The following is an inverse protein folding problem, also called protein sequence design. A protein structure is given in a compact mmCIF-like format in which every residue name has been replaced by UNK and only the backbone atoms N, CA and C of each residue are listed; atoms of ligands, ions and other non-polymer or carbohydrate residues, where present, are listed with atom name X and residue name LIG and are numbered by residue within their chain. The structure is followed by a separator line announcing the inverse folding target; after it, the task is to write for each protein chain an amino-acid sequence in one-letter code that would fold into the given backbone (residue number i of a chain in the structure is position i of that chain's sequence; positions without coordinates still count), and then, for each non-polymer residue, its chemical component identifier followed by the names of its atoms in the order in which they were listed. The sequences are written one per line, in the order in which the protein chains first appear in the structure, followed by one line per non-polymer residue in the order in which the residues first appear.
data_IF_135261741126
#
_entry.id   IF_135261741126
#
_cell.length_a   1.000
_cell.length_b   1.000
_cell.length_c   1.000
_cell.angle_alpha   90.00
_cell.angle_beta   90.00
_cell.angle_gamma   90.00
#
_symmetry.space_group_name_H-M   'P 1'
#
loop_
_entity.id
_entity.type
_entity.pdbx_description
1 polymer ?
#
# COMPACT_ATOMS: atom_id res chain seq x y z
N UNK A 1 55.35 39.87 -37.18
CA UNK A 1 55.10 38.26 -36.45
C UNK A 1 54.93 38.06 -35.10
N UNK A 2 53.80 37.89 -34.42
CA UNK A 2 53.75 37.32 -33.10
C UNK A 2 52.02 37.53 -32.67
N UNK A 3 50.95 36.86 -32.73
CA UNK A 3 50.15 36.20 -32.45
C UNK A 3 49.68 35.58 -30.87
N UNK A 4 49.70 35.89 -30.03
CA UNK A 4 49.45 34.68 -28.71
C UNK A 4 48.22 34.31 -28.78
N UNK A 5 47.86 32.81 -28.03
CA UNK A 5 46.05 32.02 -28.63
C UNK A 5 45.54 32.12 -27.60
N UNK A 6 44.77 31.64 -28.19
CA UNK A 6 43.31 31.48 -26.99
C UNK A 6 43.34 30.17 -26.62
N UNK A 7 43.72 29.69 -25.79
CA UNK A 7 43.12 28.41 -24.90
C UNK A 7 41.84 28.69 -24.75
N UNK A 8 41.01 27.62 -25.47
CA UNK A 8 39.57 27.25 -24.93
C UNK A 8 40.06 26.56 -23.80
N UNK A 9 39.36 26.49 -22.28
CA UNK A 9 39.56 25.62 -21.31
C UNK A 9 38.24 25.01 -21.15
N UNK A 10 38.19 23.56 -21.80
CA UNK A 10 36.54 22.47 -21.52
C UNK A 10 36.51 22.68 -20.29
N UNK A 11 35.22 23.40 -19.99
CA UNK A 11 34.43 22.92 -18.36
C UNK A 11 33.31 21.86 -18.86
N UNK A 12 34.34 20.67 -18.50
CA UNK A 12 34.20 19.23 -17.95
C UNK A 12 33.65 19.29 -16.66
N UNK A 13 32.47 19.57 -16.69
CA UNK A 13 31.80 19.10 -15.57
C UNK A 13 31.43 17.80 -15.56
N UNK A 14 31.70 16.58 -14.96
CA UNK A 14 31.62 15.03 -14.73
C UNK A 14 31.48 15.35 -13.43
N UNK A 15 30.48 15.85 -12.91
CA UNK A 15 29.61 14.98 -11.54
C UNK A 15 29.25 14.24 -11.72
N UNK A 16 29.45 12.92 -11.66
CA UNK A 16 29.45 11.58 -12.27
C UNK A 16 29.22 11.66 -10.23
N UNK A 17 28.47 11.88 -9.15
CA UNK A 17 28.04 11.28 -8.43
C UNK A 17 26.96 10.06 -8.24
N UNK A 18 27.32 8.93 -8.82
CA UNK A 18 26.91 7.63 -8.49
C UNK A 18 27.16 7.43 -6.94
N UNK A 19 25.98 7.77 -6.23
CA UNK A 19 25.38 7.27 -4.99
C UNK A 19 25.35 6.48 -5.01
N UNK A 20 26.05 4.99 -4.96
CA UNK A 20 25.44 3.31 -4.76
C UNK A 20 24.28 4.24 -3.74
N UNK A 21 23.30 4.32 -3.94
CA UNK A 21 22.00 3.85 -2.95
C UNK A 21 22.27 2.06 -2.53
N UNK A 22 22.58 2.32 -1.35
CA UNK A 22 22.67 0.55 -1.23
C UNK A 22 21.38 0.20 -0.99
N UNK A 23 21.14 -0.73 -2.45
CA UNK A 23 19.51 -1.07 -2.44
C UNK A 23 19.38 -2.47 -1.14
N UNK A 24 20.60 -2.77 -0.63
CA UNK A 24 20.88 -4.41 0.08
C UNK A 24 19.82 -3.84 1.68
N UNK A 25 18.91 -4.50 2.13
CA UNK A 25 18.20 -4.37 2.91
C UNK A 25 19.14 -5.16 3.82
N UNK A 26 19.66 -4.08 4.87
CA UNK A 26 20.71 -4.66 5.78
C UNK A 26 20.16 -4.76 7.12
N UNK A 27 19.34 -4.61 7.43
CA UNK A 27 18.71 -5.08 8.66
C UNK A 27 16.87 -4.68 8.26
N UNK A 28 16.58 -6.36 8.33
CA UNK A 28 15.16 -6.41 8.82
C UNK A 28 14.82 -6.32 10.32
N UNK A 29 14.32 -5.82 11.37
CA UNK A 29 14.06 -6.06 12.16
C UNK A 29 13.79 -7.40 12.78
N UNK A 30 13.94 -8.28 13.41
CA UNK A 30 13.51 -9.60 13.93
C UNK A 30 12.45 -9.19 14.52
N UNK A 31 11.51 -9.67 14.86
CA UNK A 31 9.97 -9.38 15.62
C UNK A 31 10.53 -10.79 16.54
N UNK A 32 9.70 -10.84 17.59
CA UNK A 32 9.74 -12.68 17.85
C UNK A 32 9.21 -12.94 17.62
N UNK A 33 9.43 -13.55 16.44
CA UNK A 33 8.51 -14.43 14.98
C UNK A 33 8.69 -15.34 15.55
N UNK A 34 7.71 -16.30 14.78
CA UNK A 34 7.92 -17.85 14.29
C UNK A 34 9.07 -18.02 13.13
N UNK A 35 8.97 -19.31 12.93
CA UNK A 35 10.06 -19.99 11.97
C UNK A 35 9.62 -19.63 10.49
N UNK A 36 8.37 -19.12 10.44
CA UNK A 36 7.79 -18.64 8.98
C UNK A 36 8.24 -17.45 9.28
N UNK A 37 8.18 -17.08 9.99
CA UNK A 37 8.41 -14.95 9.73
C UNK A 37 10.07 -15.18 9.92
N UNK A 38 10.81 -15.91 10.40
CA UNK A 38 12.48 -15.69 10.31
C UNK A 38 12.73 -16.36 8.85
N UNK A 39 12.04 -17.00 8.07
CA UNK A 39 12.25 -17.78 6.87
C UNK A 39 11.65 -16.86 5.61
N UNK A 40 11.05 -15.58 6.46
CA UNK A 40 10.49 -14.68 5.09
C UNK A 40 11.18 -13.56 5.25
N UNK A 41 11.77 -13.34 6.59
CA UNK A 41 13.13 -12.05 6.67
C UNK A 41 13.80 -12.75 5.93
N UNK A 42 14.65 -13.76 5.68
CA UNK A 42 16.13 -14.06 5.38
C UNK A 42 15.33 -14.16 3.92
N UNK A 43 14.53 -14.34 2.71
CA UNK A 43 13.92 -14.74 1.75
C UNK A 43 14.34 -12.90 1.44
N UNK A 44 13.96 -12.16 1.80
CA UNK A 44 13.68 -11.07 1.49
C UNK A 44 15.04 -10.34 1.30
N UNK A 45 16.00 -10.66 2.73
CA UNK A 45 17.07 -9.78 2.61
C UNK A 45 18.02 -10.66 1.40
N UNK A 46 17.58 -11.58 0.84
CA UNK A 46 18.40 -12.55 -0.13
C UNK A 46 18.15 -11.75 -1.35
N UNK A 47 17.00 -10.88 -1.49
CA UNK A 47 16.79 -10.33 -2.88
C UNK A 47 17.55 -8.80 -2.86
N UNK A 48 17.74 -8.12 -4.27
CA UNK A 48 17.97 -6.92 -4.69
C UNK A 48 16.78 -5.99 -4.95
N UNK A 49 15.59 -5.49 -4.30
CA UNK A 49 14.64 -4.73 -4.43
C UNK A 49 14.42 -3.33 -5.48
N UNK A 50 15.79 -2.97 -5.54
CA UNK A 50 15.66 -1.91 -6.73
C UNK A 50 16.42 -2.63 -8.15
N UNK A 51 16.46 -3.87 -8.30
CA UNK A 51 16.64 -4.43 -9.48
C UNK A 51 15.25 -4.95 -10.11
N UNK A 52 14.57 -6.12 -8.86
CA UNK A 52 13.41 -6.15 -8.94
C UNK A 52 12.65 -5.35 -9.52
N UNK A 53 12.02 -4.14 -8.98
CA UNK A 53 11.15 -3.08 -9.16
C UNK A 53 11.86 -1.81 -9.49
N UNK A 54 12.32 -1.14 -10.37
CA UNK A 54 12.71 0.21 -10.68
C UNK A 54 11.61 0.94 -9.58
N UNK A 55 12.39 2.24 -9.02
CA UNK A 55 12.06 3.15 -8.10
C UNK A 55 11.88 2.36 -6.84
N UNK A 56 11.78 0.86 -6.14
CA UNK A 56 11.79 0.36 -5.16
C UNK A 56 12.93 1.25 -3.91
N UNK A 57 13.08 1.43 -3.10
CA UNK A 57 13.79 1.66 -2.03
C UNK A 57 14.05 0.71 -0.87
N UNK A 58 14.91 0.35 -0.63
CA UNK A 58 15.26 0.01 0.69
C UNK A 58 14.49 0.24 2.01
N UNK A 59 14.29 1.47 2.08
CA UNK A 59 13.54 2.04 2.95
C UNK A 59 12.39 1.55 3.08
N UNK A 60 11.28 1.85 1.88
CA UNK A 60 9.79 1.03 1.31
C UNK A 60 9.51 -0.28 2.22
N UNK A 61 10.51 -1.25 2.17
CA UNK A 61 10.55 -2.58 2.16
C UNK A 61 10.67 -2.51 4.41
N UNK A 62 11.81 -1.75 4.45
CA UNK A 62 11.69 -1.88 6.02
C UNK A 62 10.57 -1.09 6.83
N UNK A 63 9.88 -0.46 6.31
CA UNK A 63 9.03 0.45 6.98
C UNK A 63 7.96 -0.24 7.04
N UNK A 64 7.51 -1.09 5.62
CA UNK A 64 6.10 -2.11 5.58
C UNK A 64 6.73 -3.33 5.98
N UNK A 65 7.87 -4.13 6.54
CA UNK A 65 8.39 -5.04 7.36
C UNK A 65 7.98 -4.69 8.75
N UNK A 66 8.50 -3.46 9.49
CA UNK A 66 8.53 -2.92 10.98
C UNK A 66 6.91 -3.04 10.96
N UNK A 67 5.97 -2.68 10.16
CA UNK A 67 4.29 -2.22 9.78
C UNK A 67 3.50 -3.51 9.77
N UNK A 68 4.16 -4.47 9.29
CA UNK A 68 3.35 -5.61 9.59
C UNK A 68 3.82 -6.29 11.01
N UNK A 69 5.21 -6.31 11.62
CA UNK A 69 5.67 -6.62 12.83
C UNK A 69 5.10 -5.95 13.89
N UNK A 70 4.90 -5.17 14.06
CA UNK A 70 4.21 -4.02 15.15
C UNK A 70 2.93 -4.44 15.07
N UNK A 71 3.17 -5.12 16.34
CA UNK A 71 1.67 -5.29 17.48
C UNK A 71 0.82 -4.40 17.72
N UNK A 72 1.99 -3.31 18.31
CA UNK A 72 1.41 -2.00 18.89
C UNK A 72 0.13 -1.26 18.41
N UNK A 73 -1.11 -1.25 19.37
CA UNK A 73 -1.71 -0.67 19.32
C UNK A 73 -1.19 0.92 20.01
N UNK A 74 -1.14 1.96 19.29
CA UNK A 74 -0.44 3.35 19.69
C UNK A 74 -1.54 3.63 20.76
N UNK A 75 -0.79 3.86 22.11
CA UNK A 75 -1.26 3.96 23.38
C UNK A 75 -1.70 5.36 23.36
N UNK A 76 -2.76 6.03 22.64
CA UNK A 76 -3.51 7.17 23.13
C UNK A 76 -4.83 6.42 22.36
N UNK A 77 -6.05 7.03 23.10
CA UNK A 77 -7.61 7.01 22.94
C UNK A 77 -7.37 7.95 21.51
N UNK A 78 -7.69 7.07 20.32
CA UNK A 78 -8.25 7.82 19.39
C UNK A 78 -9.56 8.21 19.49
N UNK A 79 -10.02 9.29 19.27
CA UNK A 79 -11.31 9.76 19.63
C UNK A 79 -12.01 9.18 18.40
N UNK A 80 -11.69 9.06 17.26
CA UNK A 80 -12.27 8.09 16.09
C UNK A 80 -12.10 6.74 16.34
N UNK A 81 -12.82 5.80 16.16
CA UNK A 81 -12.82 3.94 16.28
C UNK A 81 -11.61 4.14 14.66
N UNK A 82 -10.84 3.18 14.60
CA UNK A 82 -9.88 3.19 13.66
C UNK A 82 -10.90 2.37 12.55
N UNK A 83 -10.30 2.77 11.32
CA UNK A 83 -10.69 1.79 9.95
C UNK A 83 -10.85 0.52 9.82
N UNK A 84 -11.52 -0.15 9.81
CA UNK A 84 -11.63 -1.42 9.87
C UNK A 84 -10.31 -1.74 8.64
N UNK A 85 -9.74 -2.60 9.04
CA UNK A 85 -8.62 -3.14 7.74
C UNK A 85 -8.98 -3.05 6.61
N UNK A 86 -8.79 -2.95 5.50
CA UNK A 86 -8.80 -3.32 4.65
C UNK A 86 -10.78 -2.77 3.85
N UNK A 87 -10.94 -1.62 4.40
CA UNK A 87 -12.36 -1.06 4.15
C UNK A 87 -11.45 0.18 3.57
N UNK A 88 -11.80 0.95 2.52
CA UNK A 88 -11.55 2.09 1.19
C UNK A 88 -11.35 3.29 2.59
N UNK A 89 -9.62 3.90 2.10
CA UNK A 89 -9.88 5.12 3.24
C UNK A 89 -8.50 5.68 2.43
N UNK A 90 -8.79 7.43 2.21
CA UNK A 90 -7.49 8.02 1.29
C UNK A 90 -7.39 7.57 0.02
N UNK A 91 -6.31 7.40 -0.73
CA UNK A 91 -6.83 6.98 -2.31
C UNK A 91 -7.10 5.31 -2.00
N UNK A 92 -7.83 5.32 -3.14
CA UNK A 92 -7.99 3.87 -3.46
C UNK A 92 -7.86 3.35 -4.79
N UNK A 93 -6.94 2.43 -4.99
CA UNK A 93 -6.55 1.77 -6.33
C UNK A 93 -8.03 1.06 -6.63
N UNK A 94 -8.73 1.17 -7.46
CA UNK A 94 -9.86 0.05 -8.11
C UNK A 94 -9.38 -0.72 -8.80
N UNK A 95 -10.02 -2.08 -8.33
CA UNK A 95 -9.75 -3.01 -9.27
C UNK A 95 -10.70 -3.56 -10.39
N UNK A 96 -10.63 -3.88 -11.38
CA UNK A 96 -11.77 -3.98 -12.18
C UNK A 96 -12.52 -2.86 -12.85
N UNK A 97 -12.74 -2.24 -12.29
CA UNK A 97 -13.51 -0.77 -12.08
C UNK A 97 -14.44 -0.89 -10.79
N UNK A 98 -14.15 -1.61 -10.27
CA UNK A 98 -14.58 -1.68 -8.88
C UNK A 98 -13.59 -1.15 -7.15
N UNK A 99 -14.46 -0.82 -6.44
CA UNK A 99 -13.73 -0.56 -5.08
C UNK A 99 -14.21 -1.89 -3.74
N UNK A 100 -13.21 -2.40 -3.36
CA UNK A 100 -13.91 -3.53 -2.75
C UNK A 100 -13.96 -3.06 -0.96
N UNK A 101 -15.15 -3.36 -0.35
CA UNK A 101 -15.06 -3.30 1.07
C UNK A 101 -14.90 -4.71 1.90
N UNK A 102 -13.88 -5.05 2.85
CA UNK A 102 -13.74 -5.65 3.94
C UNK A 102 -14.36 -5.07 5.09
N UNK A 103 -15.44 -6.02 5.33
CA UNK A 103 -15.60 -5.71 6.75
C UNK A 103 -15.62 -7.40 7.73
N UNK A 104 -14.82 -8.01 7.52
CA UNK A 104 -14.71 -9.56 7.76
C UNK A 104 -14.28 -9.48 9.50
N UNK A 105 -13.56 -8.85 9.70
CA UNK A 105 -13.33 -8.38 11.19
C UNK A 105 -14.32 -8.07 12.20
N UNK A 106 -16.14 -7.29 11.81
CA UNK A 106 -16.66 -7.02 12.39
C UNK A 106 -17.79 -7.53 12.26
N UNK A 107 -17.57 -8.66 11.74
CA UNK A 107 -19.49 -9.32 11.44
C UNK A 107 -19.60 -9.63 12.82
N UNK A 108 -18.64 -10.42 13.69
CA UNK A 108 -18.79 -10.44 15.17
C UNK A 108 -19.52 -9.38 16.20
N UNK A 109 -19.64 -8.20 15.26
CA UNK A 109 -20.35 -7.23 15.87
C UNK A 109 -21.83 -6.69 15.51
N UNK A 110 -22.46 -7.68 14.06
CA UNK A 110 -23.75 -7.42 13.56
C UNK A 110 -23.33 -6.33 12.61
N UNK A 111 -23.44 -6.35 11.68
CA UNK A 111 -22.90 -5.55 10.10
C UNK A 111 -24.72 -4.97 10.02
N UNK A 112 -24.91 -3.62 10.25
CA UNK A 112 -26.75 -3.37 10.79
C UNK A 112 -26.51 -2.28 9.14
N UNK A 113 -25.84 -1.58 8.65
CA UNK A 113 -25.76 -0.74 7.98
C UNK A 113 -24.74 -0.39 6.86
N UNK A 114 -24.90 0.16 5.54
CA UNK A 114 -23.66 0.40 5.01
C UNK A 114 -24.34 1.71 4.34
N UNK A 115 -23.64 2.98 4.11
CA UNK A 115 -23.81 4.03 3.32
C UNK A 115 -22.76 4.84 2.99
N UNK A 116 -23.06 4.71 1.44
CA UNK A 116 -21.90 5.74 1.01
C UNK A 116 -22.32 6.70 -0.31
N UNK A 117 -21.97 7.60 -0.27
CA UNK A 117 -22.29 8.78 -0.62
C UNK A 117 -20.72 9.35 -1.59
N UNK A 118 -21.25 9.97 -2.71
CA UNK A 118 -20.38 10.77 -3.66
C UNK A 118 -20.64 12.34 -3.43
N UNK A 119 -19.41 13.04 -2.95
CA UNK A 119 -20.00 14.38 -3.14
C UNK A 119 -21.28 14.49 -2.75
N UNK A 120 -21.44 13.87 -1.18
CA UNK A 120 -22.56 14.30 -0.13
C UNK A 120 -23.69 13.81 -0.91
N UNK A 121 -23.71 13.04 -2.15
CA UNK A 121 -25.10 12.40 -2.92
C UNK A 121 -25.12 10.84 -2.37
N UNK A 122 -25.88 10.46 -1.88
CA UNK A 122 -26.24 8.75 -1.67
C UNK A 122 -26.03 8.32 -3.23
N UNK A 123 -24.91 7.44 -2.56
CA UNK A 123 -24.62 6.19 -4.02
C UNK A 123 -25.53 5.19 -3.41
N UNK A 124 -25.12 4.58 -1.90
CA UNK A 124 -25.44 3.19 -1.94
C UNK A 124 -26.12 3.04 -0.36
N UNK A 125 -27.00 2.56 0.06
CA UNK A 125 -27.25 2.11 1.26
C UNK A 125 -27.96 1.23 1.42
N UNK A 126 -27.05 -0.16 1.80
CA UNK A 126 -27.49 -1.30 2.32
C UNK A 126 -27.74 -1.82 3.72
N UNK A 127 -29.09 -2.19 4.08
CA UNK A 127 -29.73 -2.94 5.19
C UNK A 127 -28.66 -4.22 5.12
N UNK A 128 -28.31 -4.63 6.22
CA UNK A 128 -27.43 -5.92 6.73
C UNK A 128 -26.56 -6.11 5.68
N UNK A 129 -25.58 -5.23 5.63
CA UNK A 129 -24.58 -5.78 4.31
C UNK A 129 -23.49 -7.01 4.69
N UNK A 130 -23.41 -7.77 3.84
CA UNK A 130 -22.39 -8.57 3.54
C UNK A 130 -21.26 -8.18 4.41
N UNK A 131 -20.18 -9.35 4.75
CA UNK A 131 -19.12 -9.06 5.49
C UNK A 131 -18.33 -8.16 4.20
N UNK A 132 -18.29 -8.75 3.06
CA UNK A 132 -17.74 -8.13 1.86
C UNK A 132 -18.34 -7.64 0.61
N UNK A 133 -18.32 -6.45 0.07
CA UNK A 133 -18.96 -5.81 -0.89
C UNK A 133 -17.94 -5.35 -1.91
N UNK A 134 -18.46 -5.16 -3.26
CA UNK A 134 -18.11 -4.29 -4.21
C UNK A 134 -18.51 -3.39 -4.89
N UNK A 135 -18.17 -2.24 -4.49
CA UNK A 135 -18.68 -0.68 -5.16
C UNK A 135 -18.43 -0.72 -6.74
N UNK A 136 -19.65 -0.51 -7.96
CA UNK A 136 -19.00 -0.19 -9.02
C UNK A 136 -18.69 0.92 -9.33
N UNK A 137 -17.14 1.54 -9.37
CA UNK A 137 -16.75 2.84 -10.27
C UNK A 137 -16.91 3.23 -11.21
N UNK A 138 -17.62 2.56 -11.91
CA UNK A 138 -17.94 3.01 -13.48
C UNK A 138 -18.47 4.27 -13.53
N UNK A 139 -17.67 5.29 -14.62
CA UNK A 139 -18.67 6.98 -14.32
C UNK A 139 -18.05 7.77 -13.66
N UNK A 140 -17.39 7.29 -12.45
CA UNK A 140 -16.98 8.28 -11.43
C UNK A 140 -15.47 8.60 -11.73
N UNK A 141 -15.25 10.25 -11.15
CA UNK A 141 -13.77 10.65 -11.80
C UNK A 141 -12.98 10.82 -9.97
N UNK A 142 -12.08 10.54 -10.29
CA UNK A 142 -10.72 10.69 -9.39
C UNK A 142 -10.80 11.71 -8.29
N UNK A 143 -11.05 12.22 -8.75
CA UNK A 143 -11.20 14.43 -8.22
C UNK A 143 -12.40 14.05 -6.79
N UNK A 144 -13.63 13.30 -7.31
CA UNK A 144 -15.28 12.75 -6.33
C UNK A 144 -14.34 12.54 -5.13
N UNK A 145 -15.13 13.22 -4.07
CA UNK A 145 -14.92 12.77 -2.99
C UNK A 145 -16.26 11.17 -2.06
N UNK A 146 -15.50 10.31 -1.85
CA UNK A 146 -16.29 9.23 -1.47
C UNK A 146 -16.91 9.30 -0.27
N UNK A 147 -17.82 9.01 0.85
CA UNK A 147 -18.12 9.12 2.47
C UNK A 147 -18.18 7.81 2.26
N UNK A 148 -18.09 6.90 3.55
CA UNK A 148 -18.82 5.61 3.35
C UNK A 148 -19.07 5.92 5.03
N UNK A 149 -20.34 5.12 5.68
CA UNK A 149 -20.60 4.62 6.97
C UNK A 149 -21.18 3.57 7.26
N UNK A 150 -20.40 2.56 8.31
CA UNK A 150 -20.93 1.38 8.29
C UNK A 150 -21.27 1.38 9.93
N UNK A 151 -22.60 1.08 9.91
CA UNK A 151 -23.46 0.78 11.23
C UNK A 151 -23.45 -0.78 11.57
N UNK A 152 -22.82 -0.95 12.82
CA UNK A 152 -23.05 -2.22 13.93
C UNK A 152 -23.50 -2.41 14.67
N UNK A 153 -23.87 -3.20 15.79
CA UNK A 153 -24.41 -3.32 16.82
C UNK A 153 -23.60 -2.99 17.92
N UNK A 154 -22.08 -2.51 17.78
CA UNK A 154 -21.47 -1.77 18.69
C UNK A 154 -21.17 -0.67 18.74
N UNK A 155 -21.12 -0.33 17.18
CA UNK A 155 -20.27 1.39 16.56
C UNK A 155 -20.92 1.26 15.61
N UNK A 156 -20.20 2.67 14.97
CA UNK A 156 -19.81 3.03 13.93
C UNK A 156 -18.68 3.37 13.09
N UNK A 157 -18.49 3.21 12.10
CA UNK A 157 -17.15 3.50 11.44
C UNK A 157 -17.45 4.11 10.42
N UNK A 158 -16.39 5.40 9.96
CA UNK A 158 -16.12 5.85 8.73
C UNK A 158 -15.37 6.50 8.58
N UNK A 159 -15.43 6.61 6.78
CA UNK A 159 -14.24 6.79 6.26
C UNK A 159 -14.51 7.77 4.90
N UNK A 160 -13.61 8.81 4.40
CA UNK A 160 -13.44 9.21 2.98
C UNK A 160 -12.42 8.70 2.29
N UNK A 161 -12.49 8.37 1.03
CA UNK A 161 -11.74 7.70 0.07
C UNK A 161 -11.98 8.51 -1.68
N UNK A 162 -10.73 8.58 -2.39
CA UNK A 162 -10.88 9.17 -3.68
C UNK A 162 -10.57 7.89 -4.50
N UNK A 163 -10.59 8.08 -5.54
CA UNK A 163 -10.03 7.25 -6.67
C UNK A 163 -8.48 7.40 -7.10
N UNK A 164 -8.05 6.55 -7.19
CA UNK A 164 -6.63 7.09 -7.58
C UNK A 164 -6.72 7.49 -9.09
N UNK A 165 -5.68 8.49 -9.30
CA UNK A 165 -5.96 9.31 -11.21
C UNK A 165 -5.28 8.00 -11.65
N UNK A 166 -5.54 8.18 -13.28
CA UNK A 166 -5.08 7.42 -14.26
C UNK A 166 -3.82 7.39 -14.02
N UNK A 167 -2.65 8.73 -14.04
CA UNK A 167 -1.53 8.25 -14.27
C UNK A 167 -0.80 7.60 -12.88
N UNK A 168 -1.17 7.18 -11.71
CA UNK A 168 -0.31 7.03 -10.62
C UNK A 168 -0.78 5.76 -10.70
N UNK A 169 -2.11 5.04 -11.44
CA UNK A 169 -2.78 4.15 -11.29
C UNK A 169 -1.89 3.02 -12.56
N UNK A 170 -1.86 3.43 -13.58
CA UNK A 170 -0.54 2.86 -14.33
C UNK A 170 0.71 2.92 -13.93
N UNK A 171 1.27 3.86 -13.33
CA UNK A 171 2.38 3.19 -12.57
C UNK A 171 2.52 2.23 -11.49
N UNK A 172 1.43 2.22 -10.64
CA UNK A 172 1.40 0.98 -9.39
C UNK A 172 0.54 -0.28 -10.37
N UNK A 173 0.22 -0.25 -11.49
CA UNK A 173 -0.14 -1.42 -12.32
C UNK A 173 1.25 -2.11 -12.97
N UNK A 174 1.78 -1.09 -13.73
CA UNK A 174 3.52 -1.51 -14.03
C UNK A 174 4.42 -2.34 -13.16
N UNK A 175 4.56 -1.53 -11.70
CA UNK A 175 5.12 -2.22 -10.65
C UNK A 175 4.93 -3.52 -10.32
N UNK A 176 3.06 -3.41 -10.05
CA UNK A 176 2.21 -4.81 -9.92
C UNK A 176 2.73 -5.90 -10.96
N UNK A 177 2.74 -5.46 -12.22
CA UNK A 177 3.01 -6.66 -13.35
C UNK A 177 4.50 -6.86 -13.49
N UNK A 178 5.04 -5.59 -12.92
CA UNK A 178 6.82 -6.08 -12.92
C UNK A 178 6.96 -7.46 -11.98
N UNK A 179 6.66 -6.85 -10.62
CA UNK A 179 6.56 -7.76 -9.14
C UNK A 179 6.04 -9.67 -9.36
N UNK A 180 5.04 -9.55 -10.41
CA UNK A 180 4.54 -10.57 -11.20
C UNK A 180 5.43 -11.63 -11.95
N UNK A 181 6.38 -10.88 -12.74
CA UNK A 181 7.23 -11.68 -14.02
C UNK A 181 8.23 -12.26 -12.88
N UNK A 182 8.88 -11.32 -11.73
CA UNK A 182 9.74 -12.10 -10.49
C UNK A 182 9.31 -13.52 -10.00
N UNK A 183 10.64 -14.23 -10.16
CA UNK A 183 10.13 -15.33 -9.54
C UNK A 183 11.12 -15.13 -7.82
N UNK A 184 9.89 -15.00 -7.03
CA UNK A 184 9.85 -15.25 -5.47
C UNK A 184 8.62 -15.82 -4.83
N UNK A 185 9.08 -16.01 -3.78
CA UNK A 185 7.80 -17.25 -3.25
C UNK A 185 6.78 -16.08 -2.69
N UNK A 186 5.73 -16.77 -2.53
CA UNK A 186 4.51 -16.19 -2.20
C UNK A 186 4.11 -15.12 -1.06
N UNK A 187 4.87 -15.00 -0.06
CA UNK A 187 5.11 -14.50 1.00
C UNK A 187 5.89 -13.21 0.89
N UNK A 188 6.89 -13.32 0.33
CA UNK A 188 7.79 -12.46 -0.42
C UNK A 188 7.30 -11.22 -1.54
N UNK A 189 6.73 -11.92 -2.58
CA UNK A 189 5.98 -11.25 -3.14
C UNK A 189 4.69 -10.53 -2.53
N UNK A 190 3.81 -10.84 -1.50
CA UNK A 190 2.97 -10.07 -0.87
C UNK A 190 3.35 -9.11 -0.28
N UNK A 191 4.54 -9.09 0.69
CA UNK A 191 5.44 -8.10 1.10
C UNK A 191 6.07 -7.00 -0.19
N UNK A 192 6.61 -7.85 -1.01
CA UNK A 192 7.10 -6.56 -2.09
C UNK A 192 5.43 -5.83 -2.75
N UNK A 193 4.59 -6.41 -2.78
CA UNK A 193 3.61 -5.71 -2.99
C UNK A 193 2.55 -4.64 -2.51
N UNK A 194 2.60 -4.92 -0.78
CA UNK A 194 2.61 -4.97 0.28
C UNK A 194 3.27 -3.09 0.35
N UNK A 195 4.63 -3.24 -0.05
CA UNK A 195 5.14 -1.98 -0.35
C UNK A 195 5.17 -0.95 -1.47
N UNK A 196 4.82 -1.66 -2.61
CA UNK A 196 4.17 -0.90 -3.71
C UNK A 196 2.64 0.02 -3.37
N UNK A 197 1.89 -0.47 -2.31
CA UNK A 197 0.86 0.27 -1.84
C UNK A 197 1.05 1.08 -1.08
N UNK A 198 2.21 0.88 -0.17
CA UNK A 198 2.56 1.99 0.86
C UNK A 198 3.28 2.93 0.66
N UNK A 199 4.16 2.60 -0.78
CA UNK A 199 4.90 4.21 -2.09
C UNK A 199 3.86 5.32 -2.46
N UNK A 200 2.64 4.34 -2.41
CA UNK A 200 1.37 5.36 -3.41
C UNK A 200 0.02 5.60 -2.57
N UNK A 201 0.45 5.90 -1.08
CA UNK A 201 -0.45 5.85 -0.40
C UNK A 201 -1.44 5.12 -0.61
N UNK A 202 -1.47 4.17 -0.95
CA UNK A 202 -2.76 2.76 -0.82
C UNK A 202 -2.90 2.38 0.23
N UNK A 203 -3.21 2.94 1.43
CA UNK A 203 -3.09 2.09 2.39
C UNK A 203 -4.14 1.09 2.85
N UNK A 204 -5.48 1.12 2.40
CA UNK A 204 -6.29 0.03 2.36
C UNK A 204 -5.78 -1.38 1.45
N UNK A 205 -5.14 -1.00 0.43
CA UNK A 205 -4.41 -2.29 -0.47
C UNK A 205 -3.52 -2.57 0.40
N UNK A 206 -2.60 -1.86 0.85
CA UNK A 206 -1.72 -2.25 1.97
C UNK A 206 -2.05 -3.62 2.91
N UNK A 207 -2.78 -2.83 3.68
CA UNK A 207 -3.34 -3.37 4.97
C UNK A 207 -4.28 -4.56 4.81
N UNK A 208 -5.06 -4.97 3.47
CA UNK A 208 -5.06 -6.06 2.98
C UNK A 208 -4.68 -7.00 2.62
N UNK A 209 -3.26 -6.49 1.83
CA UNK A 209 -2.31 -7.22 1.70
C UNK A 209 -1.20 -7.89 2.77
N UNK A 210 -1.55 -6.94 4.18
CA UNK A 210 -1.17 -7.88 5.14
C UNK A 210 -1.86 -8.64 5.81
N UNK A 211 -3.41 -8.61 5.85
CA UNK A 211 -4.28 -10.09 6.08
C UNK A 211 -3.52 -10.90 5.40
N UNK A 212 -3.54 -10.85 4.08
CA UNK A 212 -3.08 -11.99 3.17
C UNK A 212 -1.32 -12.51 3.48
N UNK A 213 -0.64 -11.72 3.95
CA UNK A 213 0.66 -11.98 4.29
C UNK A 213 0.51 -12.66 6.01
N UNK A 214 -0.38 -12.17 6.64
CA UNK A 214 -0.34 -13.07 7.88
C UNK A 214 -0.92 -14.30 8.05
N UNK A 215 -2.36 -14.40 6.85
CA UNK A 215 -2.54 -16.12 6.46
C UNK A 215 -1.82 -16.49 6.06
N UNK A 216 -0.74 -16.03 4.79
CA UNK A 216 0.18 -17.07 4.15
C UNK A 216 1.41 -17.73 4.88
N UNK A 217 1.81 -16.87 6.03
CA UNK A 217 2.95 -16.70 7.10
C UNK A 217 3.01 -17.43 8.55
N UNK A 218 1.79 -17.14 8.46
CA UNK A 218 0.87 -17.75 9.99
C UNK A 218 1.75 -16.92 11.01
N UNK A 219 1.66 -15.36 10.80
CA UNK A 219 2.22 -14.43 11.25
C UNK A 219 0.87 -14.69 12.94
#
# INVERSE_FOLDING_TARGET
MLRPGLLFCSLSFCLGAAAETSCGITVLPQGEGTPQVAAAARALAATNPCKLVPGFTSKSLGNVWASLLSSTRTGGRRLESPVPPGAPQGLTLPEQQMVHFDFSELVGEQLRQLRVEVDQKPLMNLANPPARIDLPIKGFSPDQTFLWTLTTGRGSYRAEFKLLPEADRKEVETRLQRLGTESLDPVSRLIYQAAIYDDADLFAQRDRTFQAVRRAANF
#
